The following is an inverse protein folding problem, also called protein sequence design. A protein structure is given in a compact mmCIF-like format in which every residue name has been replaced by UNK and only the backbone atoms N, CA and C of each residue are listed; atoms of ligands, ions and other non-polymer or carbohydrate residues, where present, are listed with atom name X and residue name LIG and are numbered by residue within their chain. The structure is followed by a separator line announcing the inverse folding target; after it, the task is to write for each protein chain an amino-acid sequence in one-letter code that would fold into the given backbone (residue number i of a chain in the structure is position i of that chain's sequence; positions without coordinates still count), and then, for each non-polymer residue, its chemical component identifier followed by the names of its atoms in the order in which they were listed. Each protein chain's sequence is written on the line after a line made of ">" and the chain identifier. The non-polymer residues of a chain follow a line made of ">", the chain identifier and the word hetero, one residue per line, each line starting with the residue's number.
data_IF_221231674248
#
_entry.id   IF_221231674248
#
_cell.length_a   1.000
_cell.length_b   1.000
_cell.length_c   1.000
_cell.angle_alpha   90.00
_cell.angle_beta   90.00
_cell.angle_gamma   90.00
#
_symmetry.space_group_name_H-M   'P 1'
#
loop_
_entity.id
_entity.type
_entity.pdbx_description
1 polymer ?
#
# COMPACT_ATOMS: atom_id res chain seq x y z
N UNK A 1 -3.56 -8.71 -9.02
CA UNK A 1 -3.88 -7.79 -10.41
C UNK A 1 -2.23 -7.28 -10.78
N UNK A 2 -1.98 -7.72 -12.07
CA UNK A 2 -1.12 -7.03 -12.80
C UNK A 2 -1.51 -5.94 -13.39
N UNK A 3 -0.75 -4.86 -13.77
CA UNK A 3 -0.56 -3.35 -13.87
C UNK A 3 -0.92 -3.50 -15.59
N UNK A 4 -1.43 -2.95 -16.16
CA UNK A 4 -1.84 -2.75 -17.67
C UNK A 4 -0.13 -2.93 -18.32
N UNK A 5 0.55 -1.75 -17.69
CA UNK A 5 1.82 -1.80 -18.71
C UNK A 5 2.86 -3.16 -18.94
N UNK A 6 2.85 -3.55 -17.64
CA UNK A 6 3.50 -4.70 -17.46
C UNK A 6 2.56 -6.06 -18.43
N UNK A 7 1.25 -6.45 -18.37
CA UNK A 7 0.85 -6.36 -19.40
C UNK A 7 1.17 -6.26 -20.86
N UNK A 8 1.20 -5.37 -21.08
CA UNK A 8 1.73 -5.07 -22.34
C UNK A 8 3.26 -4.86 -22.51
N UNK A 9 3.70 -5.55 -21.59
CA UNK A 9 5.08 -5.36 -21.51
C UNK A 9 6.34 -4.44 -21.67
N UNK A 10 5.17 -3.55 -21.19
CA UNK A 10 6.33 -2.53 -20.59
C UNK A 10 7.31 -2.31 -19.75
N UNK A 11 8.55 -1.53 -19.54
CA UNK A 11 8.98 -1.37 -18.45
C UNK A 11 8.87 -0.37 -17.56
N UNK A 12 8.80 1.21 -18.06
CA UNK A 12 8.08 1.77 -17.32
C UNK A 12 6.58 2.11 -16.91
N UNK A 13 6.51 2.30 -15.88
CA UNK A 13 4.94 2.35 -15.58
C UNK A 13 4.10 3.65 -15.83
N UNK A 14 2.60 3.68 -15.82
CA UNK A 14 1.85 4.31 -16.80
C UNK A 14 2.23 5.70 -15.42
N UNK A 15 1.36 6.87 -15.92
CA UNK A 15 1.20 7.58 -15.00
C UNK A 15 0.49 7.58 -13.68
N UNK A 16 0.10 7.88 -12.41
CA UNK A 16 -0.73 7.45 -11.85
C UNK A 16 -2.42 7.26 -11.72
N UNK A 17 -2.61 8.28 -11.93
CA UNK A 17 -3.73 8.67 -12.90
C UNK A 17 -4.26 7.17 -13.26
N UNK A 18 -4.05 6.54 -14.61
CA UNK A 18 -3.96 5.63 -15.35
C UNK A 18 -4.00 4.32 -14.04
N UNK A 19 -3.04 4.45 -13.32
CA UNK A 19 -3.01 3.29 -12.43
C UNK A 19 -3.72 2.83 -12.03
N UNK A 20 -4.33 4.37 -10.60
CA UNK A 20 -5.51 4.14 -10.01
C UNK A 20 -6.90 3.70 -10.79
N UNK A 21 -7.12 4.11 -12.10
CA UNK A 21 -8.08 3.67 -12.96
C UNK A 21 -7.42 2.31 -12.99
N UNK A 22 -7.04 1.84 -13.17
CA UNK A 22 -7.08 0.43 -13.49
C UNK A 22 -7.20 -0.90 -12.16
N UNK A 23 -7.19 -0.01 -11.27
CA UNK A 23 -7.02 -0.58 -9.76
C UNK A 23 -8.23 -0.54 -9.06
N UNK A 24 -9.61 0.79 -9.75
CA UNK A 24 -10.75 1.04 -9.15
C UNK A 24 -11.39 -0.29 -10.13
N UNK A 25 -11.21 -0.51 -11.47
CA UNK A 25 -11.94 -1.22 -12.53
C UNK A 25 -11.95 -2.40 -11.87
N UNK A 26 -10.41 -3.01 -11.37
CA UNK A 26 -10.40 -4.40 -10.84
C UNK A 26 -10.99 -4.29 -9.48
N UNK A 27 -11.26 -3.37 -8.51
CA UNK A 27 -11.89 -4.20 -7.32
C UNK A 27 -12.94 -3.99 -7.58
N UNK A 28 -13.83 -3.25 -8.55
CA UNK A 28 -15.31 -3.55 -9.21
C UNK A 28 -15.67 -4.83 -9.65
N UNK A 29 -14.59 -5.04 -10.31
CA UNK A 29 -14.60 -7.00 -11.07
C UNK A 29 -14.52 -7.77 -10.11
N UNK A 30 -13.60 -7.83 -8.76
CA UNK A 30 -13.20 -8.71 -7.79
C UNK A 30 -14.68 -8.78 -7.15
N UNK A 31 -14.98 -7.84 -6.60
CA UNK A 31 -16.07 -7.82 -5.53
C UNK A 31 -17.58 -8.14 -6.14
N UNK A 32 -17.66 -7.96 -7.86
CA UNK A 32 -18.62 -8.84 -8.68
C UNK A 32 -18.71 -10.28 -9.03
N UNK A 33 -17.07 -10.81 -9.06
CA UNK A 33 -16.90 -11.97 -9.56
C UNK A 33 -17.20 -12.76 -7.56
N UNK A 34 -17.15 -11.76 -6.10
CA UNK A 34 -17.37 -12.26 -4.92
C UNK A 34 -18.89 -12.05 -4.92
N UNK A 35 -19.35 -11.55 -5.17
CA UNK A 35 -20.58 -11.27 -5.03
C UNK A 35 -20.70 -10.19 -3.79
N UNK A 36 -19.65 -9.30 -3.66
CA UNK A 36 -19.95 -8.56 -2.28
C UNK A 36 -19.29 -7.29 -2.75
N UNK A 37 -19.48 -6.41 -1.92
CA UNK A 37 -19.50 -4.82 -2.40
C UNK A 37 -17.65 -4.48 -1.66
N UNK A 38 -16.75 -3.27 -2.87
CA UNK A 38 -15.76 -3.17 -2.63
C UNK A 38 -15.08 -2.95 -1.34
N UNK A 39 -16.47 -1.98 -0.19
CA UNK A 39 -16.17 -2.01 0.95
C UNK A 39 -15.77 -3.03 1.81
N UNK A 40 -16.18 -3.97 1.34
CA UNK A 40 -15.89 -5.50 2.08
C UNK A 40 -14.54 -5.80 1.86
N UNK A 41 -13.69 -5.47 1.22
CA UNK A 41 -12.52 -6.03 0.90
C UNK A 41 -11.37 -5.18 1.36
N UNK A 42 -10.46 -5.68 1.53
CA UNK A 42 -9.49 -5.19 2.03
C UNK A 42 -8.35 -5.38 0.87
N UNK A 43 -7.58 -4.02 0.13
CA UNK A 43 -6.64 -4.08 -0.77
C UNK A 43 -5.10 -3.54 -0.25
N UNK A 44 -4.20 -4.21 -0.98
CA UNK A 44 -3.17 -4.10 -0.71
C UNK A 44 -2.06 -4.08 -1.79
N UNK A 45 -0.42 -4.37 -0.77
CA UNK A 45 0.13 -4.35 -2.50
C UNK A 45 1.46 -3.65 -1.93
N UNK A 46 2.54 -3.96 -2.77
CA UNK A 46 4.16 -3.54 -2.04
C UNK A 46 4.59 -2.57 -3.34
N UNK A 47 5.33 -1.58 -2.55
CA UNK A 47 5.77 -0.53 -2.64
C UNK A 47 5.19 0.41 -3.86
N UNK A 48 5.12 0.40 -5.07
CA UNK A 48 4.54 1.54 -6.08
C UNK A 48 3.02 0.56 -5.95
N UNK A 49 2.62 -0.50 -5.87
CA UNK A 49 1.59 -1.44 -5.52
C UNK A 49 0.28 -1.26 -4.60
N UNK A 50 1.25 -1.14 -3.38
CA UNK A 50 0.59 -0.42 -2.18
C UNK A 50 0.02 1.27 -2.00
N UNK A 51 1.09 1.52 -2.78
CA UNK A 51 0.76 3.22 -3.02
C UNK A 51 -0.36 3.89 -3.94
N UNK A 52 -0.35 2.98 -5.01
CA UNK A 52 -1.39 3.28 -5.97
C UNK A 52 -2.56 2.60 -5.34
N UNK A 53 -2.98 1.39 -4.61
CA UNK A 53 -4.07 1.66 -3.75
C UNK A 53 -4.49 2.42 -3.27
N UNK A 54 -3.96 2.70 -2.10
CA UNK A 54 -3.89 3.76 -1.25
C UNK A 54 -4.29 5.16 -1.69
N UNK A 55 -3.82 5.42 -2.69
CA UNK A 55 -4.08 6.75 -3.72
C UNK A 55 -5.34 6.82 -4.10
N UNK A 56 -5.64 5.35 -4.78
CA UNK A 56 -7.20 4.97 -5.51
C UNK A 56 -8.51 5.08 -3.91
N UNK A 57 -8.34 4.46 -3.23
CA UNK A 57 -9.15 4.62 -1.90
C UNK A 57 -8.96 6.14 -1.44
N UNK A 58 -8.04 7.30 -1.11
CA UNK A 58 -8.23 8.10 -0.92
C UNK A 58 -8.92 9.33 -1.91
N UNK A 59 -9.11 8.66 -2.81
CA UNK A 59 -9.58 9.28 -4.47
C UNK A 59 -11.06 9.00 -4.61
N UNK A 60 -11.40 7.78 -3.48
CA UNK A 60 -13.26 7.31 -2.91
C UNK A 60 -13.12 5.74 -3.65
N UNK A 61 -12.38 4.78 -4.00
CA UNK A 61 -12.21 3.44 -4.34
C UNK A 61 -13.06 3.12 -2.30
N UNK A 62 -14.09 2.61 -2.04
CA UNK A 62 -14.70 1.99 -0.84
C UNK A 62 -14.17 0.48 -0.74
N UNK A 63 -12.91 0.77 0.39
CA UNK A 63 -12.10 -0.72 1.49
C UNK A 63 -12.61 -0.50 2.55
N UNK A 64 -12.61 -2.13 2.87
CA UNK A 64 -12.48 -2.01 4.32
C UNK A 64 -11.26 -2.08 5.05
N UNK A 65 -9.98 -2.06 4.21
CA UNK A 65 -8.48 -1.77 5.02
C UNK A 65 -7.61 -1.63 3.59
N UNK A 66 -6.27 -1.30 4.05
CA UNK A 66 -5.90 -1.08 3.21
C UNK A 66 -4.01 -1.78 3.57
N UNK A 67 -3.72 -2.63 2.95
CA UNK A 67 -2.30 -3.29 3.08
C UNK A 67 -0.93 -2.79 2.80
N UNK A 68 -0.06 -2.20 3.41
CA UNK A 68 1.02 -1.39 2.72
C UNK A 68 2.39 -2.07 2.66
N UNK A 69 2.54 -2.84 1.89
CA UNK A 69 4.19 -3.72 2.35
C UNK A 69 5.25 -2.86 1.66
N UNK A 70 6.26 -2.15 2.44
CA UNK A 70 7.27 -1.19 1.97
C UNK A 70 6.91 -0.44 0.98
N UNK A 71 6.05 0.53 1.92
CA UNK A 71 5.79 1.55 1.27
C UNK A 71 6.86 2.34 0.70
N UNK A 72 7.02 3.26 -0.61
CA UNK A 72 7.82 3.99 -0.68
C UNK A 72 7.64 5.53 -0.90
N UNK A 73 8.04 5.86 0.69
CA UNK A 73 7.53 7.17 1.00
C UNK A 73 8.39 8.54 0.48
N UNK A 74 9.53 8.09 -0.16
CA UNK A 74 9.79 8.85 -1.16
C UNK A 74 11.16 7.98 -1.92
N UNK A 75 11.55 8.45 -3.34
CA UNK A 75 12.59 7.92 -3.93
C UNK A 75 13.92 8.05 -3.22
N UNK A 76 14.65 6.86 -3.10
CA UNK A 76 16.65 6.68 -2.51
C UNK A 76 17.12 7.64 -3.05
N UNK A 77 17.30 8.42 -1.80
CA UNK A 77 18.59 9.57 -2.03
C UNK A 77 17.40 11.26 -2.58
N UNK A 78 16.24 11.35 -1.96
CA UNK A 78 15.64 12.08 -2.46
C UNK A 78 13.95 11.92 -1.78
N UNK A 79 14.83 12.62 0.01
CA UNK A 79 13.63 12.56 0.99
C UNK A 79 12.75 13.73 0.74
N UNK A 80 13.16 15.11 0.00
CA UNK A 80 11.86 16.28 -0.59
C UNK A 80 11.26 15.66 -1.07
N UNK A 81 10.64 14.65 -2.14
CA UNK A 81 9.80 14.08 -2.33
C UNK A 81 8.61 13.41 -1.98
N UNK A 82 8.33 13.92 -1.11
CA UNK A 82 7.38 13.03 -0.18
C UNK A 82 6.32 12.37 -1.12
N UNK A 83 5.39 11.79 -0.46
CA UNK A 83 4.25 11.07 -1.79
C UNK A 83 3.37 10.47 -0.52
N UNK A 84 2.82 11.66 0.26
CA UNK A 84 1.92 11.71 1.21
C UNK A 84 1.10 12.73 1.09
N UNK A 85 0.69 13.35 -0.48
CA UNK A 85 -0.34 14.06 -0.32
C UNK A 85 -1.84 13.56 -0.67
N UNK A 86 -2.14 12.30 -0.33
CA UNK A 86 -3.31 11.27 -0.46
C UNK A 86 -3.77 11.29 0.84
N UNK A 87 -3.02 11.18 2.29
CA UNK A 87 -2.82 10.69 3.27
C UNK A 87 -4.10 11.45 4.29
N UNK A 88 -3.89 12.56 4.44
CA UNK A 88 -5.49 13.11 4.61
C UNK A 88 -6.85 12.59 4.48
N UNK A 89 -6.58 12.25 2.61
CA UNK A 89 -8.07 11.41 2.63
C UNK A 89 -8.39 10.01 2.91
N UNK A 90 -7.04 9.49 3.17
CA UNK A 90 -7.11 8.10 3.81
C UNK A 90 -7.59 7.80 4.74
N UNK A 91 -8.95 7.30 4.92
CA UNK A 91 -9.43 7.05 6.40
C UNK A 91 -9.71 6.06 6.96
N UNK A 92 -9.50 4.39 6.27
CA UNK A 92 -9.70 3.53 6.21
C UNK A 92 -8.54 2.92 7.22
N UNK A 93 -8.51 1.68 7.84
CA UNK A 93 -7.36 1.19 9.00
C UNK A 93 -6.58 1.02 7.94
N UNK A 94 -5.24 1.21 8.14
CA UNK A 94 -3.84 0.92 7.35
C UNK A 94 -2.86 0.30 8.13
N UNK A 95 -2.30 -0.85 7.46
CA UNK A 95 -1.21 -1.48 7.99
C UNK A 95 0.04 -1.15 7.17
N UNK A 96 1.01 -0.86 7.57
CA UNK A 96 2.16 -0.68 7.26
C UNK A 96 3.20 -1.57 7.40
N UNK A 97 3.86 -2.18 6.48
CA UNK A 97 4.42 -3.37 6.85
C UNK A 97 6.52 -2.74 5.98
N UNK A 98 6.79 -2.38 7.12
CA UNK A 98 8.33 -2.07 5.72
C UNK A 98 9.50 -2.72 6.90
N UNK A 99 10.72 -2.72 6.13
CA UNK A 99 12.09 -2.63 6.75
C UNK A 99 12.41 -1.45 7.19
N UNK A 100 12.84 -2.02 8.56
CA UNK A 100 13.60 -0.56 9.16
C UNK A 100 14.80 -0.07 8.59
N UNK A 101 15.35 -1.04 7.58
CA UNK A 101 16.78 -0.40 6.55
C UNK A 101 15.87 0.17 5.54
N UNK A 102 15.01 0.36 4.98
CA UNK A 102 14.54 0.88 3.56
C UNK A 102 15.11 1.87 3.36
N UNK A 103 15.35 2.13 2.21
CA UNK A 103 16.27 3.29 2.04
C UNK A 103 14.81 4.66 1.06
N UNK A 104 13.57 4.16 0.84
CA UNK A 104 12.72 4.65 0.85
C UNK A 104 11.82 5.13 1.73
N UNK A 105 12.13 5.48 2.97
CA UNK A 105 11.63 5.84 4.27
C UNK A 105 12.08 4.69 5.21
N UNK A 106 12.63 6.04 6.05
CA UNK A 106 12.90 4.73 7.35
C UNK A 106 11.90 5.25 8.67
N UNK A 107 12.40 4.42 9.73
CA UNK A 107 10.80 4.92 10.39
C UNK A 107 10.88 6.03 11.26
N UNK A 108 11.69 6.74 11.38
CA UNK A 108 11.65 8.03 11.58
C UNK A 108 11.11 8.73 10.91
N UNK A 109 11.48 9.09 9.61
CA UNK A 109 10.43 9.33 8.46
C UNK A 109 9.46 9.23 8.29
N UNK A 110 8.77 8.15 7.81
CA UNK A 110 7.40 7.54 8.22
C UNK A 110 6.72 7.88 9.69
N UNK A 111 7.46 7.89 10.65
CA UNK A 111 6.71 8.07 12.16
C UNK A 111 6.43 9.72 12.06
N UNK A 112 6.93 10.58 10.99
CA UNK A 112 6.84 12.11 11.06
C UNK A 112 5.49 12.51 10.28
N UNK A 113 5.22 11.21 9.72
CA UNK A 113 4.43 11.77 8.33
C UNK A 113 2.97 10.58 8.52
N UNK A 114 3.20 9.98 9.22
CA UNK A 114 1.70 8.55 9.25
C UNK A 114 0.59 9.31 9.78
N UNK A 115 1.02 10.53 10.96
CA UNK A 115 0.23 11.12 11.77
C UNK A 115 -0.72 11.93 10.81
N UNK A 116 -0.79 12.10 9.87
CA UNK A 116 -1.09 12.98 8.30
C UNK A 116 -2.56 11.85 7.71
N UNK A 117 -2.70 10.78 8.20
CA UNK A 117 -3.24 9.62 7.83
C UNK A 117 -4.64 9.68 8.74
N UNK A 118 -5.93 10.20 8.47
CA UNK A 118 -7.19 10.11 8.89
C UNK A 118 -7.40 9.10 9.42
N UNK A 119 -7.22 7.96 9.12
CA UNK A 119 -8.02 6.38 9.51
C UNK A 119 -6.94 5.76 10.20
N UNK A 120 -7.07 4.86 11.24
CA UNK A 120 -6.23 3.88 11.93
C UNK A 120 -5.54 3.66 11.39
N UNK A 121 -3.95 3.39 11.77
CA UNK A 121 -2.41 3.07 11.36
C UNK A 121 -2.29 2.09 12.64
N UNK A 122 -1.68 0.88 11.83
CA UNK A 122 -0.62 -0.21 12.53
C UNK A 122 0.28 -0.22 11.74
N UNK A 123 1.51 -0.05 12.31
CA UNK A 123 2.96 -0.35 11.59
C UNK A 123 3.80 -1.60 12.45
N UNK A 124 4.06 -2.33 11.22
CA UNK A 124 5.03 -3.29 11.71
C UNK A 124 6.41 -2.95 11.28
N UNK A 125 7.35 -3.23 12.16
CA UNK A 125 8.96 -3.21 10.97
C UNK A 125 9.43 -4.27 10.77
N UNK A 126 10.37 -4.48 10.19
CA UNK A 126 11.06 -5.75 9.66
C UNK A 126 12.26 -5.65 9.83
N UNK A 127 12.90 -5.89 11.03
CA UNK A 127 14.17 -6.31 11.46
C UNK A 127 15.51 -6.32 10.45
N UNK A 128 15.95 -5.30 10.08
CA UNK A 128 17.23 -5.64 9.32
C UNK A 128 16.97 -5.60 7.76
N UNK A 129 15.74 -5.63 7.83
CA UNK A 129 14.81 -5.62 6.39
C UNK A 129 15.64 -4.30 5.51
N UNK A 130 15.42 -4.68 3.98
CA UNK A 130 14.76 -3.43 3.06
C UNK A 130 13.99 -3.42 2.64
N UNK A 131 14.36 -2.33 1.62
CA UNK A 131 12.87 -2.38 0.77
C UNK A 131 12.52 -3.68 -0.19
N UNK A 132 13.43 -4.65 -0.57
CA UNK A 132 13.01 -6.24 -0.55
C UNK A 132 13.33 -6.76 -0.06
N UNK A 133 12.56 -7.04 0.90
CA UNK A 133 12.43 -8.33 1.85
C UNK A 133 12.66 -9.44 1.72
N UNK A 134 13.75 -9.87 2.58
CA UNK A 134 14.25 -11.24 1.98
C UNK A 134 13.20 -12.67 2.57
N UNK A 135 13.14 -13.89 1.65
CA UNK A 135 11.93 -14.55 1.96
C UNK A 135 12.20 -15.35 3.66
N UNK A 136 13.01 -15.03 4.24
CA UNK A 136 13.02 -15.33 6.00
C UNK A 136 12.02 -14.89 6.47
N UNK A 137 11.83 -13.39 6.54
CA UNK A 137 10.44 -12.83 7.31
C UNK A 137 9.29 -12.98 6.18
N UNK A 138 8.72 -13.74 5.38
CA UNK A 138 7.55 -14.50 4.90
C UNK A 138 6.81 -14.71 5.76
N UNK A 139 6.91 -15.91 6.47
CA UNK A 139 5.81 -16.18 8.02
C UNK A 139 5.30 -15.02 8.57
N UNK A 140 6.43 -13.84 8.63
CA UNK A 140 6.30 -12.87 9.88
C UNK A 140 5.10 -11.96 9.09
N UNK A 141 5.35 -11.86 8.10
CA UNK A 141 4.61 -10.46 7.10
C UNK A 141 2.78 -11.07 7.14
N UNK A 142 3.00 -12.48 6.80
CA UNK A 142 1.94 -13.18 6.75
C UNK A 142 1.28 -13.60 8.12
N UNK A 143 1.95 -13.77 9.35
CA UNK A 143 1.05 -13.64 10.33
C UNK A 143 0.74 -12.21 10.31
N UNK A 144 1.40 -11.13 10.25
CA UNK A 144 1.05 -9.79 10.88
C UNK A 144 -0.19 -9.07 9.95
N UNK A 145 0.01 -9.33 8.78
CA UNK A 145 -1.49 -9.08 7.85
C UNK A 145 -2.66 -9.90 8.15
N UNK A 146 -2.28 -11.22 8.72
CA UNK A 146 -3.36 -12.12 8.68
C UNK A 146 -4.20 -11.72 10.29
N UNK A 147 -3.16 -11.43 11.05
CA UNK A 147 -3.94 -10.05 12.50
C UNK A 147 -4.82 -9.49 12.17
N UNK A 148 -4.14 -8.24 11.59
CA UNK A 148 -4.63 -7.18 11.40
C UNK A 148 -5.67 -7.30 10.18
N UNK A 149 -6.05 -8.27 9.87
CA UNK A 149 -7.26 -8.19 8.91
C UNK A 149 -8.61 -9.03 9.53
N UNK A 150 -8.24 -10.28 10.60
CA UNK A 150 -8.86 -10.28 11.36
C UNK A 150 -9.64 -9.87 12.61
N UNK A 151 -8.92 -8.63 12.88
CA UNK A 151 -9.08 -7.48 14.09
C UNK A 151 -10.01 -6.43 13.19
N UNK A 152 -10.42 -6.50 11.73
CA UNK A 152 -11.48 -5.68 10.88
C UNK A 152 -13.11 -6.55 11.34
#
# INVERSE_FOLDING_TARGET
>A
MEFPYRAEGRKAPDRAPKLIASVIKEAERYAGDLGCEPDELAFGGRSMGGRICSMAIAEGLPAAAVVLLSYPLHPPGKPERLRIEHFPALAVPSLFVNGDRDPFGTPAELAEHIPAIAGPVEVHWLEGQRHDPKPDVDDEIIEVVGRFLSGL
#
